data_IF_011129175199
#
_entry.id   IF_011129175199
#
_cell.length_a   1.000
_cell.length_b   1.000
_cell.length_c   1.000
_cell.angle_alpha   90.00
_cell.angle_beta   90.00
_cell.angle_gamma   90.00
#
_symmetry.space_group_name_H-M   'P 1'
#
loop_
_entity.id
_entity.type
_entity.pdbx_description
1 polymer ?
#
# COMPACT_ATOMS: atom_id res chain seq x y z
N UNK A 1 20.04 -11.13 15.52
CA UNK A 1 20.89 -10.75 14.57
C UNK A 1 20.58 -9.16 13.62
N UNK A 2 21.56 -8.24 13.95
CA UNK A 2 20.98 -7.18 13.40
C UNK A 2 21.55 -7.21 11.84
N UNK A 3 20.84 -7.39 10.68
CA UNK A 3 20.85 -7.69 9.16
C UNK A 3 21.34 -6.09 9.23
N UNK A 4 22.78 -5.77 9.13
CA UNK A 4 23.30 -4.52 8.20
C UNK A 4 22.63 -4.33 7.18
N UNK A 5 21.93 -2.91 6.99
CA UNK A 5 21.02 -2.38 6.26
C UNK A 5 21.77 -2.81 4.61
N UNK A 6 21.48 -3.90 3.70
CA UNK A 6 21.70 -3.39 2.28
C UNK A 6 21.49 -2.90 1.25
N UNK A 7 20.71 -1.25 2.00
CA UNK A 7 20.13 -0.70 1.36
C UNK A 7 20.99 0.56 1.43
N UNK A 8 21.70 0.45 0.30
CA UNK A 8 22.75 2.39 0.07
C UNK A 8 21.91 3.12 -1.11
N UNK A 9 20.75 1.70 -1.16
CA UNK A 9 19.80 2.96 -2.41
C UNK A 9 18.50 3.30 -2.22
N UNK A 10 18.59 4.14 -1.20
CA UNK A 10 17.83 5.78 -1.57
C UNK A 10 16.38 5.32 -1.44
N UNK A 11 15.51 4.47 -1.84
CA UNK A 11 13.96 4.53 -1.52
C UNK A 11 13.55 2.81 -0.71
N UNK A 12 12.93 3.35 0.39
CA UNK A 12 12.95 2.45 1.03
C UNK A 12 10.82 1.89 1.73
N UNK A 13 10.77 0.49 0.63
CA UNK A 13 9.63 0.02 0.82
C UNK A 13 8.39 -0.37 1.49
N UNK A 14 7.45 0.70 1.65
CA UNK A 14 6.60 0.89 2.55
C UNK A 14 5.09 -0.26 2.45
N UNK A 15 5.19 -1.72 2.52
CA UNK A 15 4.16 -2.63 1.82
C UNK A 15 2.78 -2.34 3.09
N UNK A 16 1.81 -2.34 2.74
CA UNK A 16 0.38 -1.78 3.28
C UNK A 16 -0.49 -2.81 3.03
N UNK A 17 -1.54 -3.52 3.16
CA UNK A 17 -2.78 -4.23 2.83
C UNK A 17 -4.24 -3.66 3.00
N UNK A 18 -5.02 -3.96 2.20
CA UNK A 18 -6.40 -3.53 1.68
C UNK A 18 -6.89 -4.30 2.52
N UNK A 19 -8.45 -4.08 3.25
CA UNK A 19 -9.11 -4.87 4.01
C UNK A 19 -9.52 -5.82 2.95
N UNK A 20 -9.61 -7.04 3.46
CA UNK A 20 -10.03 -8.36 2.09
C UNK A 20 -11.67 -7.63 1.79
N UNK A 21 -11.63 -7.92 0.66
CA UNK A 21 -12.59 -7.63 -0.17
C UNK A 21 -12.76 -8.59 -1.05
N UNK A 22 -14.27 -9.80 -0.99
CA UNK A 22 -14.42 -10.58 -2.16
C UNK A 22 -13.55 -10.51 -3.52
N UNK A 23 -12.97 -11.05 -4.21
CA UNK A 23 -12.49 -10.86 -5.34
C UNK A 23 -13.37 -10.92 -6.58
N UNK A 24 -13.68 -10.14 -7.45
CA UNK A 24 -14.76 -9.92 -8.18
C UNK A 24 -14.10 -11.32 -9.29
N UNK A 25 -13.24 -11.62 -9.47
CA UNK A 25 -12.47 -12.70 -10.01
C UNK A 25 -13.11 -14.13 -9.93
N UNK A 26 -13.32 -15.27 -10.65
CA UNK A 26 -12.83 -16.62 -10.28
C UNK A 26 -11.35 -16.95 -10.77
N UNK A 27 -11.12 -17.47 -9.76
CA UNK A 27 -9.12 -17.87 -9.96
C UNK A 27 -9.11 -18.97 -9.52
N UNK A 28 -9.03 -20.65 -10.39
CA UNK A 28 -8.82 -21.73 -9.89
C UNK A 28 -7.78 -22.13 -8.62
N UNK A 29 -6.06 -21.15 -9.08
CA UNK A 29 -5.30 -21.69 -8.46
C UNK A 29 -5.16 -20.83 -6.99
N UNK A 30 -5.88 -19.52 -6.83
CA UNK A 30 -6.21 -18.24 -5.51
C UNK A 30 -6.40 -18.97 -4.47
N UNK A 31 -5.55 -19.04 -3.00
CA UNK A 31 -5.96 -19.90 -2.06
C UNK A 31 -6.69 -18.36 -1.92
N UNK A 32 -7.91 -18.80 -1.70
CA UNK A 32 -9.19 -18.23 -0.92
C UNK A 32 -9.02 -18.50 0.97
N UNK A 33 -8.71 -17.59 1.75
CA UNK A 33 -8.62 -17.34 2.80
C UNK A 33 -9.64 -16.47 3.29
N UNK A 34 -10.04 -16.46 4.93
CA UNK A 34 -11.74 -15.46 4.51
C UNK A 34 -10.48 -14.45 5.55
N UNK A 35 -9.76 -14.31 6.43
CA UNK A 35 -9.13 -13.56 6.72
C UNK A 35 -7.95 -12.57 6.45
N UNK A 36 -7.55 -12.79 4.79
CA UNK A 36 -6.24 -12.23 4.42
C UNK A 36 -7.05 -11.48 3.26
N UNK A 37 -6.40 -10.52 2.83
CA UNK A 37 -5.96 -10.25 1.58
C UNK A 37 -5.83 -11.51 0.53
N UNK A 38 -7.08 -11.41 -0.83
CA UNK A 38 -6.65 -11.84 -1.86
C UNK A 38 -5.26 -12.85 -2.53
N UNK A 39 -4.75 -13.72 -2.62
CA UNK A 39 -3.39 -14.40 -2.90
C UNK A 39 -2.67 -14.14 -2.06
N UNK A 40 -2.60 -14.22 -0.71
CA UNK A 40 -1.99 -13.97 0.18
C UNK A 40 -1.70 -14.78 1.48
N UNK A 41 -0.87 -15.68 2.06
CA UNK A 41 -0.75 -16.37 3.05
C UNK A 41 -0.75 -15.99 4.47
N UNK A 42 -1.48 -16.35 5.58
CA UNK A 42 -1.97 -15.99 6.58
C UNK A 42 -0.15 -15.68 7.32
N UNK A 43 0.73 -16.23 7.26
CA UNK A 43 1.70 -16.42 7.82
C UNK A 43 2.89 -15.29 7.39
N UNK A 44 2.58 -14.52 6.05
CA UNK A 44 3.89 -13.85 5.40
C UNK A 44 3.92 -12.29 6.98
N UNK A 45 5.08 -12.00 6.58
CA UNK A 45 4.95 -10.97 7.92
C UNK A 45 4.26 -9.34 7.29
N UNK A 46 3.67 -9.25 5.87
CA UNK A 46 3.14 -8.27 5.59
C UNK A 46 1.24 -8.35 6.26
N UNK A 47 0.93 -9.29 6.25
CA UNK A 47 -0.08 -9.73 6.57
C UNK A 47 -0.57 -9.96 7.91
N UNK A 48 0.54 -10.45 8.78
CA UNK A 48 0.40 -10.38 9.74
C UNK A 48 0.36 -9.15 10.77
N UNK A 49 0.99 -8.08 9.85
CA UNK A 49 1.04 -6.97 10.38
C UNK A 49 0.09 -6.13 10.17
N UNK A 50 -0.56 -6.26 8.92
CA UNK A 50 -1.96 -5.85 8.41
C UNK A 50 -3.11 -6.17 9.33
N UNK A 51 -3.33 -7.06 9.88
CA UNK A 51 -3.68 -8.25 11.08
C UNK A 51 -3.92 -7.23 12.38
N UNK A 52 -2.84 -7.22 12.61
CA UNK A 52 -2.48 -6.78 13.65
C UNK A 52 -3.13 -4.98 13.88
N UNK A 53 -3.14 -4.47 12.81
CA UNK A 53 -3.45 -3.36 12.84
C UNK A 53 -5.08 -3.12 11.94
N UNK A 54 -5.79 -4.11 12.24
CA UNK A 54 -7.08 -4.30 11.44
C UNK A 54 -7.67 -3.54 9.99
N UNK A 55 -6.16 -3.73 9.34
CA UNK A 55 -6.32 -3.21 7.87
C UNK A 55 -6.45 -1.60 7.95
N UNK A 56 -6.11 -1.00 8.99
CA UNK A 56 -5.87 0.34 8.83
C UNK A 56 -5.02 0.81 8.23
N UNK A 57 -4.92 1.98 7.47
CA UNK A 57 -4.18 2.30 6.60
C UNK A 57 -2.79 3.53 7.24
N UNK A 58 -3.13 4.04 8.38
CA UNK A 58 -2.58 4.66 9.38
C UNK A 58 -1.30 4.34 10.05
N UNK A 59 -2.04 3.22 10.58
CA UNK A 59 -1.86 2.26 11.25
C UNK A 59 -0.57 1.17 11.10
N UNK A 60 -1.26 1.09 9.45
CA UNK A 60 0.05 0.09 8.88
C UNK A 60 1.41 0.74 8.47
N UNK A 61 1.31 1.99 8.28
CA UNK A 61 2.33 2.78 7.20
C UNK A 61 3.36 2.90 9.15
N UNK A 62 2.68 3.68 9.49
CA UNK A 62 3.29 4.18 10.85
C UNK A 62 4.17 3.00 11.24
N UNK A 63 3.50 1.99 11.89
CA UNK A 63 4.13 0.56 12.18
C UNK A 63 5.56 0.23 11.32
N UNK A 64 5.04 0.16 9.76
CA UNK A 64 6.15 -0.27 9.28
C UNK A 64 7.22 0.53 9.26
N UNK A 65 6.75 2.17 9.32
CA UNK A 65 8.25 3.17 9.16
C UNK A 65 8.44 3.08 10.68
N UNK A 66 8.24 2.93 11.61
CA UNK A 66 8.64 2.80 13.03
C UNK A 66 10.03 1.22 12.94
N UNK A 67 9.22 0.13 12.87
CA UNK A 67 10.07 -1.13 12.41
C UNK A 67 11.34 -1.03 11.54
N UNK A 68 11.02 -0.27 10.18
CA UNK A 68 12.19 0.19 9.24
C UNK A 68 13.53 1.09 9.90
N UNK A 69 12.90 2.04 10.87
CA UNK A 69 13.37 3.36 11.09
C UNK A 69 14.51 2.55 12.63
N UNK A 70 13.59 1.55 13.20
CA UNK A 70 14.58 0.81 14.69
C UNK A 70 15.84 0.20 14.03
N UNK A 71 15.31 -0.63 12.52
CA UNK A 71 16.20 -1.65 12.31
C UNK A 71 17.32 -0.89 11.06
N UNK A 72 17.41 0.57 11.45
CA UNK A 72 18.53 1.74 10.72
C UNK A 72 18.23 2.07 9.06
N UNK A 73 17.10 1.53 8.29
CA UNK A 73 16.74 1.81 7.06
C UNK A 73 16.36 3.41 7.29
N UNK A 74 16.88 4.21 5.85
CA UNK A 74 16.36 5.50 5.96
C UNK A 74 14.84 5.41 5.59
N UNK A 75 14.30 6.70 5.78
CA UNK A 75 12.39 6.75 5.56
C UNK A 75 12.32 8.09 5.08
N UNK A 76 13.60 8.81 4.47
CA UNK A 76 12.93 10.40 3.95
C UNK A 76 12.42 9.69 2.54
N UNK A 77 12.43 8.80 1.87
CA UNK A 77 11.87 8.38 0.36
C UNK A 77 11.68 7.24 0.71
N UNK A 78 10.16 7.11 0.51
CA UNK A 78 9.38 5.84 0.87
C UNK A 78 8.62 5.58 -0.70
N UNK A 79 8.55 4.05 -1.43
CA UNK A 79 7.99 3.25 -2.11
C UNK A 79 6.76 2.91 -1.40
N UNK A 80 5.30 3.74 -1.56
CA UNK A 80 4.02 3.05 -0.88
C UNK A 80 3.79 1.76 -1.92
N UNK A 81 3.70 0.80 -1.53
CA UNK A 81 3.32 -0.75 -1.97
C UNK A 81 1.72 -0.88 -1.76
N UNK A 82 0.79 -1.10 -2.26
CA UNK A 82 -0.64 -1.45 -1.90
C UNK A 82 -0.91 -2.62 -3.02
N UNK A 83 -1.11 -3.90 -1.59
CA UNK A 83 -1.24 -5.08 -1.88
C UNK A 83 -2.48 -5.57 -1.43
N UNK A 84 -3.25 -6.68 -2.18
CA UNK A 84 -3.77 -7.44 -1.99
C UNK A 84 -4.75 -8.25 -3.38
N UNK A 85 -3.84 -7.32 -4.55
CA UNK A 85 -4.54 -7.27 -5.75
C UNK A 85 -6.18 -6.77 -6.33
N UNK A 86 -6.83 -6.58 -5.60
CA UNK A 86 -7.94 -6.31 -5.99
C UNK A 86 -8.74 -4.71 -5.26
N UNK A 87 -7.35 -4.14 -4.90
CA UNK A 87 -7.70 -2.78 -4.46
C UNK A 87 -8.56 -1.76 -5.43
N UNK A 88 -8.29 -2.07 -6.95
CA UNK A 88 -9.13 -0.90 -7.83
C UNK A 88 -10.74 -1.84 -8.06
N UNK A 89 -11.14 -2.90 -7.45
CA UNK A 89 -12.35 -3.61 -7.52
C UNK A 89 -13.13 -3.15 -6.18
N UNK A 90 -12.31 -2.50 -5.59
CA UNK A 90 -13.29 -2.14 -4.14
C UNK A 90 -14.08 -0.78 -4.55
N UNK A 91 -15.26 -0.24 -3.86
CA UNK A 91 -15.77 0.78 -3.41
C UNK A 91 -15.11 2.23 -3.59
N UNK A 92 -15.40 2.94 -4.70
CA UNK A 92 -14.46 3.89 -4.96
C UNK A 92 -13.71 5.11 -3.89
N UNK A 93 -15.32 5.21 -3.24
CA UNK A 93 -14.89 6.14 -1.55
C UNK A 93 -13.61 5.64 -0.68
N UNK A 94 -13.67 3.92 -0.82
CA UNK A 94 -12.92 3.17 -0.33
C UNK A 94 -11.43 3.42 -0.42
N UNK A 95 -11.18 3.64 -1.93
CA UNK A 95 -10.27 3.89 -2.65
C UNK A 95 -9.18 5.14 -1.74
N UNK A 96 -10.29 6.23 -2.53
CA UNK A 96 -9.14 7.10 -2.24
C UNK A 96 -9.07 7.26 -0.59
N UNK A 97 -9.92 7.32 0.41
CA UNK A 97 -9.80 7.27 1.91
C UNK A 97 -8.46 6.75 2.12
N UNK A 98 -8.54 5.37 1.53
CA UNK A 98 -7.42 4.55 1.94
C UNK A 98 -6.17 4.96 1.54
N UNK A 99 -5.94 5.90 0.06
CA UNK A 99 -4.43 6.34 -0.59
C UNK A 99 -4.45 7.82 0.42
N UNK A 100 -5.67 8.30 0.48
CA UNK A 100 -5.80 9.47 1.36
C UNK A 100 -4.70 9.46 2.45
N UNK A 101 -5.14 8.47 3.60
CA UNK A 101 -4.94 8.29 4.75
C UNK A 101 -3.53 7.51 4.88
N UNK A 102 -2.84 6.91 3.84
CA UNK A 102 -1.74 6.46 3.82
C UNK A 102 -0.81 7.74 3.50
N UNK A 103 -0.77 8.82 2.54
CA UNK A 103 -0.19 10.52 2.25
C UNK A 103 0.04 10.97 3.89
N UNK A 104 -1.12 10.31 4.29
CA UNK A 104 -1.51 11.66 5.79
C UNK A 104 -0.83 10.43 7.15
N UNK A 105 -0.63 9.71 6.96
CA UNK A 105 0.29 8.85 7.90
C UNK A 105 1.99 9.25 7.39
N UNK A 106 2.57 9.07 6.26
CA UNK A 106 3.67 9.57 5.58
C UNK A 106 3.86 10.98 6.26
N UNK A 107 2.78 12.00 5.96
CA UNK A 107 2.81 13.27 6.19
C UNK A 107 2.84 13.48 7.66
N UNK A 108 2.49 12.69 8.58
CA UNK A 108 2.58 12.74 10.36
C UNK A 108 1.03 13.82 10.58
N UNK A 109 0.03 14.26 10.16
CA UNK A 109 -0.96 14.86 9.73
C UNK A 109 -2.32 14.29 9.37
N UNK A 110 -3.57 14.95 9.26
CA UNK A 110 -4.44 14.93 8.50
C UNK A 110 -4.64 15.75 7.38
N UNK A 111 -5.13 15.36 6.37
CA UNK A 111 -5.56 16.85 5.66
C UNK A 111 -6.82 16.08 5.29
N UNK A 112 -7.60 16.98 4.29
CA UNK A 112 -9.06 17.34 4.14
C UNK A 112 -9.01 16.61 2.85
N UNK A 113 -8.15 16.35 1.88
CA UNK A 113 -8.71 15.62 0.56
C UNK A 113 -7.21 14.90 0.22
N UNK A 114 -7.78 13.95 -0.71
CA UNK A 114 -6.39 13.54 -1.09
C UNK A 114 -5.57 14.14 -1.55
N UNK A 115 -5.37 15.46 -2.87
CA UNK A 115 -5.08 16.74 -3.27
C UNK A 115 -4.08 17.29 -2.47
N UNK A 116 -5.20 17.90 -1.27
CA UNK A 116 -4.23 18.09 -0.34
C UNK A 116 -2.84 17.05 0.33
N UNK A 117 -3.51 16.24 0.63
CA UNK A 117 -2.64 15.01 1.22
C UNK A 117 -1.10 14.76 0.51
N UNK A 118 -1.23 14.66 -0.51
CA UNK A 118 -0.20 14.73 -1.87
C UNK A 118 0.47 15.98 -1.98
N UNK A 119 0.32 17.48 -1.88
CA UNK A 119 0.36 18.33 -2.23
C UNK A 119 1.49 18.79 -0.51
N UNK A 120 1.12 18.21 0.71
CA UNK A 120 1.63 18.02 1.40
C UNK A 120 2.96 16.88 1.57
N UNK A 121 2.71 16.00 1.25
CA UNK A 121 3.96 15.07 1.32
C UNK A 121 5.19 15.44 0.13
N UNK A 122 4.84 16.07 -1.26
CA UNK A 122 5.74 17.19 -1.56
C UNK A 122 7.03 17.40 -1.28
N UNK A 123 7.07 17.59 0.53
CA UNK A 123 7.66 18.37 1.50
C UNK A 123 7.67 17.90 2.72
N UNK A 124 7.32 16.83 2.45
CA UNK A 124 7.04 16.01 4.34
C UNK A 124 8.72 15.44 4.77
N UNK A 125 8.76 14.72 5.35
CA UNK A 125 9.77 14.10 6.19
C UNK A 125 9.82 12.78 5.42
N UNK A 126 9.04 11.76 5.19
CA UNK A 126 8.41 10.78 4.45
C UNK A 126 8.10 10.59 3.49
N UNK A 127 9.19 11.22 2.66
CA UNK A 127 8.25 11.61 0.78
C UNK A 127 8.10 10.21 0.01
N UNK A 128 6.54 10.19 -0.32
CA UNK A 128 6.16 9.41 -1.07
C UNK A 128 7.19 9.38 -2.60
N UNK A 129 8.26 8.80 -2.92
CA UNK A 129 8.60 9.22 -4.50
C UNK A 129 8.43 7.97 -5.37
N UNK A 130 7.60 7.21 -4.92
CA UNK A 130 6.52 6.04 -5.83
C UNK A 130 5.28 5.60 -5.17
N UNK A 131 4.29 4.87 -5.70
CA UNK A 131 2.83 4.31 -5.49
C UNK A 131 3.05 2.81 -6.54
N UNK A 132 3.15 1.93 -5.97
CA UNK A 132 2.65 1.01 -5.94
C UNK A 132 1.71 0.43 -6.08
N UNK A 133 0.55 0.15 -7.11
CA UNK A 133 -0.69 -1.21 -7.36
C UNK A 133 -0.47 -2.18 -7.69
N UNK A 134 -0.96 -2.98 -7.23
CA UNK A 134 -1.20 -4.37 -7.18
C UNK A 134 -2.73 -4.74 -7.95
N UNK A 135 -2.81 -5.22 -9.20
CA UNK A 135 -3.92 -5.27 -9.42
C UNK A 135 -4.15 -6.03 -10.75
N UNK A 136 -5.65 -7.13 -10.83
CA UNK A 136 -5.37 -8.06 -11.69
C UNK A 136 -5.50 -7.52 -13.33
N UNK A 137 -5.28 -8.12 -14.15
CA UNK A 137 -5.51 -7.85 -15.17
C UNK A 137 -6.21 -7.53 -15.91
N UNK A 138 -7.59 -7.82 -15.27
CA UNK A 138 -8.90 -7.64 -15.75
C UNK A 138 -9.85 -6.36 -15.26
N UNK A 139 -8.62 -5.88 -14.25
CA UNK A 139 -9.22 -4.69 -13.49
C UNK A 139 -7.67 -3.59 -13.34
N UNK A 140 -7.65 -3.22 -14.99
CA UNK A 140 -6.23 -2.41 -14.95
C UNK A 140 -7.24 -1.45 -16.14
N UNK A 141 -8.34 -1.28 -16.39
CA UNK A 141 -9.14 -0.57 -17.73
C UNK A 141 -8.70 0.86 -17.39
N UNK A 142 -9.32 1.91 -18.29
CA UNK A 142 -8.95 3.18 -18.42
C UNK A 142 -9.32 3.40 -17.60
N UNK A 143 -10.45 3.27 -16.63
CA UNK A 143 -10.90 3.96 -15.87
C UNK A 143 -10.48 3.81 -14.18
N UNK A 144 -9.60 2.37 -14.42
CA UNK A 144 -8.92 2.52 -13.30
C UNK A 144 -7.22 3.05 -13.45
N UNK A 145 -7.04 2.81 -14.29
CA UNK A 145 -5.34 3.77 -14.49
C UNK A 145 -5.99 4.99 -14.40
N UNK A 146 -7.10 5.73 -14.84
CA UNK A 146 -7.20 7.14 -14.83
C UNK A 146 -7.32 7.48 -13.42
N UNK A 147 -7.71 6.91 -12.17
CA UNK A 147 -7.69 6.85 -10.92
C UNK A 147 -6.45 6.59 -10.58
N UNK A 148 -5.80 5.50 -10.96
CA UNK A 148 -4.53 5.19 -10.54
C UNK A 148 -3.25 6.54 -10.69
N UNK A 149 -3.80 7.53 -11.71
CA UNK A 149 -3.24 8.64 -12.16
C UNK A 149 -3.45 9.43 -11.14
N UNK A 150 -4.98 9.98 -10.22
CA UNK A 150 -5.22 10.39 -9.14
C UNK A 150 -4.45 10.00 -8.30
N UNK A 151 -4.20 8.52 -7.62
CA UNK A 151 -3.95 8.38 -6.57
C UNK A 151 -2.00 8.78 -6.66
N UNK A 152 -1.71 9.22 -7.56
CA UNK A 152 -0.17 9.54 -7.76
C UNK A 152 0.64 8.09 -8.11
N UNK A 153 0.03 6.87 -8.69
CA UNK A 153 0.34 6.20 -9.04
C UNK A 153 1.62 5.77 -10.11
N UNK A 154 2.95 5.01 -9.72
CA UNK A 154 3.79 5.29 -10.87
C UNK A 154 4.55 4.00 -11.32
N UNK A 155 3.65 2.70 -10.59
CA UNK A 155 4.20 1.39 -10.61
C UNK A 155 2.69 0.47 -10.32
N UNK A 156 2.94 -0.57 -11.52
CA UNK A 156 1.65 -1.64 -11.57
C UNK A 156 2.05 -3.08 -11.65
N UNK A 157 1.73 -3.75 -10.28
CA UNK A 157 2.27 -5.29 -10.76
C UNK A 157 0.54 -5.47 -10.77
N UNK A 158 0.76 -6.36 -12.08
CA UNK A 158 -0.37 -6.68 -12.88
C UNK A 158 -0.05 -8.84 -12.23
N UNK A 159 -1.25 -9.32 -11.67
CA UNK A 159 -1.33 -10.57 -11.52
C UNK A 159 -1.51 -10.99 -12.90
N UNK A 160 -0.82 -11.25 -13.36
CA UNK A 160 -0.73 -12.15 -14.65
C UNK A 160 -0.66 -13.40 -14.69
N UNK A 161 -0.49 -14.08 -13.69
CA UNK A 161 -0.95 -15.63 -13.30
C UNK A 161 -2.24 -15.08 -11.87
#
# INVERSE_FOLDING_TARGET
>A
MRKFARTISGVTPVAVMTRPVKCPGQCVYCPTYAATPQSYTPESPAVLRAIKCDFDPVKQVELRLRILAEMGHATDKVELIVMGGTFLASPLDYQYDFIKQCYDALNGRESATLEEAKRLNETATHRCTGLCIETRPDWCRQEEIDRMLEFGTTRVELGVQ
#
